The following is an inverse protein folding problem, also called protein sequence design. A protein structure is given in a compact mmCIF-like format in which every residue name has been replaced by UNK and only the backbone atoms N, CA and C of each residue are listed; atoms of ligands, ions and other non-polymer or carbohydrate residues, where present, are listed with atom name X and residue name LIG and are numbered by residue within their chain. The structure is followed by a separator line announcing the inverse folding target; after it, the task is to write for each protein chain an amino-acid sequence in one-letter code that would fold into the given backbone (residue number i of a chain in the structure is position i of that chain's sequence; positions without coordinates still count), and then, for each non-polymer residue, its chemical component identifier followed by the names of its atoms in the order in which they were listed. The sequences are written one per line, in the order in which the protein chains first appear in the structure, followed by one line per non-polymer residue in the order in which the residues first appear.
data_IF_842635787731
#
_entry.id   IF_842635787731
#
_cell.length_a   1.000
_cell.length_b   1.000
_cell.length_c   1.000
_cell.angle_alpha   90.00
_cell.angle_beta   90.00
_cell.angle_gamma   90.00
#
_symmetry.space_group_name_H-M   'P 1'
#
loop_
_entity.id
_entity.type
_entity.pdbx_description
1 polymer ?
#
# COMPACT_ATOMS: atom_id res chain seq x y z
N UNK A 1 15.90 16.24 27.59
CA UNK A 1 16.47 16.10 26.54
C UNK A 1 14.86 15.69 25.00
N UNK A 2 15.45 16.50 24.58
CA UNK A 2 15.18 15.87 23.33
C UNK A 2 15.13 15.28 21.98
N UNK A 3 13.91 13.91 21.78
CA UNK A 3 14.42 12.65 20.84
C UNK A 3 13.82 12.69 20.34
N UNK A 4 13.90 13.58 19.38
CA UNK A 4 12.90 13.92 18.22
C UNK A 4 11.40 13.70 18.23
N UNK A 5 10.82 12.45 18.09
CA UNK A 5 9.85 12.10 18.53
C UNK A 5 8.70 12.87 20.16
N UNK A 6 9.93 12.26 20.98
CA UNK A 6 9.03 13.12 22.07
C UNK A 6 10.30 13.79 23.38
N UNK A 7 10.05 14.42 24.11
CA UNK A 7 10.86 14.89 25.31
C UNK A 7 10.76 13.95 26.41
N UNK A 8 11.94 13.69 26.18
CA UNK A 8 12.95 12.59 27.80
C UNK A 8 13.37 12.97 28.80
N UNK A 9 12.56 12.99 30.29
CA UNK A 9 13.14 13.48 31.73
C UNK A 9 14.11 12.95 31.85
N UNK A 10 15.37 12.75 32.02
CA UNK A 10 16.32 11.69 32.62
C UNK A 10 15.75 11.39 34.29
N UNK A 11 15.79 12.47 34.56
CA UNK A 11 15.28 12.56 35.72
C UNK A 11 14.47 11.86 36.50
N UNK A 12 12.97 12.24 36.24
CA UNK A 12 12.04 10.86 35.84
C UNK A 12 12.06 9.25 35.42
N UNK A 13 13.31 9.36 34.40
CA UNK A 13 13.28 8.31 33.93
C UNK A 13 12.24 7.86 33.00
N UNK A 14 11.23 8.75 32.27
CA UNK A 14 10.80 8.51 31.46
C UNK A 14 10.31 9.67 30.38
N UNK A 15 9.48 9.09 29.26
CA UNK A 15 8.92 10.27 28.50
C UNK A 15 8.07 11.66 28.88
N UNK A 16 7.95 12.51 28.11
CA UNK A 16 7.30 14.01 29.07
C UNK A 16 6.08 13.63 27.90
N UNK A 17 5.44 12.91 27.07
CA UNK A 17 4.50 12.76 26.11
C UNK A 17 4.36 11.48 25.47
N UNK A 18 3.32 11.05 25.53
CA UNK A 18 2.50 9.48 25.35
C UNK A 18 3.47 9.21 24.03
N UNK A 19 3.65 7.93 24.07
CA UNK A 19 4.17 7.56 22.60
C UNK A 19 2.40 7.50 21.73
N UNK A 20 2.90 7.56 20.55
CA UNK A 20 1.73 7.47 19.83
C UNK A 20 1.59 6.09 18.90
N UNK A 21 2.56 5.27 19.27
CA UNK A 21 3.01 3.88 19.10
C UNK A 21 2.06 3.32 20.17
N UNK A 22 1.01 2.39 19.70
CA UNK A 22 0.49 1.56 20.56
C UNK A 22 0.65 0.68 22.21
N UNK A 23 2.05 0.22 21.54
CA UNK A 23 2.45 -0.81 22.17
C UNK A 23 1.90 -1.72 21.70
N UNK A 24 2.57 -3.33 22.21
CA UNK A 24 3.03 -4.50 21.60
C UNK A 24 2.19 -5.67 22.37
N UNK A 25 0.75 -6.04 22.28
CA UNK A 25 0.12 -6.94 23.28
C UNK A 25 1.22 -7.90 23.84
N UNK A 26 2.08 -8.55 23.06
CA UNK A 26 2.97 -9.74 23.45
C UNK A 26 4.33 -9.04 23.94
N UNK A 27 4.23 -7.96 24.13
CA UNK A 27 5.29 -7.33 24.81
C UNK A 27 4.78 -6.48 25.82
N UNK A 28 4.76 -6.42 27.22
CA UNK A 28 3.64 -6.09 28.05
C UNK A 28 3.88 -4.75 28.53
N UNK A 29 5.42 -4.91 28.47
CA UNK A 29 6.21 -3.18 28.62
C UNK A 29 5.96 -2.52 27.91
N UNK A 30 5.58 -2.41 26.53
CA UNK A 30 5.63 -1.93 25.57
C UNK A 30 4.06 -0.44 26.09
N UNK A 31 3.45 -1.40 26.60
CA UNK A 31 2.15 -0.58 27.25
C UNK A 31 2.09 0.37 27.85
N UNK A 32 3.46 0.34 28.61
CA UNK A 32 3.38 1.78 29.07
C UNK A 32 4.48 2.65 28.30
N UNK A 33 3.59 3.41 27.42
CA UNK A 33 3.80 4.24 26.25
C UNK A 33 4.45 5.72 26.85
N UNK A 34 5.11 5.47 28.29
CA UNK A 34 5.88 6.67 28.91
C UNK A 34 7.65 6.28 29.16
N UNK A 35 7.32 4.38 29.23
CA UNK A 35 8.73 4.35 29.56
C UNK A 35 9.70 4.67 27.98
N UNK A 36 10.92 4.62 28.15
CA UNK A 36 11.89 4.72 27.89
C UNK A 36 12.83 3.27 28.17
N UNK A 37 12.90 2.79 26.83
CA UNK A 37 13.23 1.88 25.92
C UNK A 37 12.78 0.36 26.90
N UNK A 38 11.68 0.60 27.52
CA UNK A 38 10.82 -0.61 28.17
C UNK A 38 11.70 -0.63 29.36
N UNK A 39 12.00 0.32 30.33
CA UNK A 39 12.58 0.39 31.63
C UNK A 39 14.33 0.01 31.27
N UNK A 40 15.08 -0.85 30.44
CA UNK A 40 16.19 -1.40 30.46
C UNK A 40 16.80 -0.23 29.67
N UNK A 41 17.82 0.92 30.30
CA UNK A 41 18.70 1.76 29.10
C UNK A 41 20.02 1.29 29.29
N UNK A 42 20.42 0.10 29.67
CA UNK A 42 21.45 -0.18 29.84
C UNK A 42 21.87 -1.39 28.58
N UNK A 43 20.81 -1.97 28.13
CA UNK A 43 21.33 -2.95 27.25
C UNK A 43 20.34 -1.74 25.97
N UNK A 44 19.51 -1.30 26.05
CA UNK A 44 18.74 -0.51 24.78
C UNK A 44 19.04 1.05 25.15
N UNK A 45 19.08 1.41 23.62
CA UNK A 45 19.03 2.93 23.14
C UNK A 45 18.03 3.29 22.18
N UNK A 46 17.02 4.15 22.39
CA UNK A 46 16.41 4.54 20.99
C UNK A 46 16.14 6.49 21.31
N UNK A 47 17.25 6.74 20.60
CA UNK A 47 18.21 8.22 20.19
C UNK A 47 16.88 8.87 19.25
N UNK A 48 15.64 8.11 18.50
CA UNK A 48 14.88 8.70 17.74
C UNK A 48 13.34 8.56 18.63
N UNK A 49 13.20 8.01 19.15
CA UNK A 49 12.23 7.34 20.36
C UNK A 49 10.81 6.63 19.38
N UNK A 50 11.54 6.11 18.34
CA UNK A 50 11.29 5.43 16.99
C UNK A 50 10.79 3.77 17.45
N UNK A 51 12.13 3.59 16.85
CA UNK A 51 12.82 1.85 16.79
C UNK A 51 14.03 2.16 17.75
N UNK A 52 13.24 0.72 18.61
CA UNK A 52 15.02 0.99 19.42
C UNK A 52 15.88 0.06 19.61
N UNK A 53 17.46 0.56 19.35
CA UNK A 53 18.35 -0.48 19.19
C UNK A 53 18.37 -1.37 19.78
N UNK A 54 18.90 -2.58 19.44
CA UNK A 54 18.86 -4.21 19.99
C UNK A 54 18.05 -4.91 19.54
N UNK A 55 16.65 -4.91 20.50
CA UNK A 55 15.75 -6.18 20.11
C UNK A 55 14.54 -5.64 19.21
N UNK A 56 14.22 -4.43 18.84
CA UNK A 56 13.86 -3.76 17.28
C UNK A 56 14.39 -3.36 16.41
N UNK A 57 15.50 -3.05 16.60
CA UNK A 57 16.21 -3.03 14.97
C UNK A 57 16.45 -4.40 14.61
N UNK A 58 17.38 -5.57 15.62
CA UNK A 58 17.60 -6.81 14.93
C UNK A 58 15.96 -7.42 14.13
N UNK A 59 14.78 -7.38 14.81
CA UNK A 59 13.83 -8.19 14.48
C UNK A 59 13.61 -6.87 13.01
N UNK A 60 13.27 -5.96 12.93
CA UNK A 60 13.82 -5.15 11.55
C UNK A 60 14.57 -5.79 10.83
N UNK A 61 15.33 -5.88 11.02
CA UNK A 61 16.65 -6.29 10.29
C UNK A 61 16.49 -7.91 9.44
N UNK A 62 16.21 -8.74 10.71
CA UNK A 62 15.33 -9.98 10.02
C UNK A 62 14.03 -9.92 9.11
N UNK A 63 13.28 -8.50 9.09
CA UNK A 63 11.88 -8.82 8.56
C UNK A 63 12.49 -8.36 7.18
N UNK A 64 13.25 -7.52 6.82
CA UNK A 64 14.29 -6.63 5.43
C UNK A 64 14.64 -7.69 5.10
N UNK A 65 15.85 -9.25 5.20
CA UNK A 65 16.03 -10.18 4.95
C UNK A 65 15.15 -10.56 4.37
N UNK A 66 13.90 -11.23 5.32
CA UNK A 66 12.81 -12.14 4.62
C UNK A 66 12.39 -11.56 3.69
N UNK A 67 11.85 -10.23 3.33
CA UNK A 67 11.40 -9.50 2.50
C UNK A 67 12.13 -9.70 1.40
N UNK A 68 13.68 -9.16 1.34
CA UNK A 68 14.28 -9.03 0.19
C UNK A 68 14.80 -11.00 -0.62
N UNK A 69 15.12 -11.67 0.64
CA UNK A 69 15.23 -12.99 0.41
C UNK A 69 14.57 -14.12 -0.55
N UNK A 70 13.08 -13.98 0.62
CA UNK A 70 11.85 -14.60 0.15
C UNK A 70 11.46 -14.08 -1.05
N UNK A 71 10.96 -12.52 -1.21
CA UNK A 71 9.83 -12.12 -1.99
C UNK A 71 10.60 -11.51 -3.31
N UNK A 72 11.80 -11.17 -3.09
CA UNK A 72 12.41 -10.03 -4.31
C UNK A 72 12.21 -8.30 -3.50
N UNK A 73 12.18 -8.26 -2.40
CA UNK A 73 11.33 -6.98 -1.69
C UNK A 73 12.14 -6.09 -1.04
N UNK A 74 12.94 -5.01 -1.43
CA UNK A 74 13.49 -4.09 -1.08
C UNK A 74 12.98 -2.92 0.03
N UNK A 75 13.22 -2.78 1.01
CA UNK A 75 13.14 -1.56 2.16
C UNK A 75 14.24 -1.45 2.35
N UNK A 76 14.90 -0.11 2.05
CA UNK A 76 16.64 1.00 2.35
C UNK A 76 15.89 0.90 3.82
N UNK A 77 17.10 0.83 4.94
CA UNK A 77 17.29 0.08 6.20
C UNK A 77 17.43 1.96 6.28
N UNK A 78 16.61 2.68 7.27
CA UNK A 78 16.55 4.05 7.55
C UNK A 78 16.82 4.46 8.77
N UNK A 79 16.51 3.21 10.10
CA UNK A 79 16.93 3.35 11.58
C UNK A 79 18.09 2.56 12.03
N UNK A 80 18.82 2.73 13.12
CA UNK A 80 19.67 2.26 13.66
C UNK A 80 21.13 3.68 13.14
N UNK A 81 21.98 3.06 13.30
CA UNK A 81 23.07 3.22 13.41
C UNK A 81 23.54 2.88 11.57
N UNK A 82 23.89 3.86 11.33
CA UNK A 82 24.76 3.46 9.75
C UNK A 82 26.07 3.86 9.62
N UNK A 83 26.36 2.77 8.66
CA UNK A 83 27.89 3.25 8.68
C UNK A 83 27.53 4.50 7.58
N UNK A 84 28.99 5.63 7.83
CA UNK A 84 29.08 6.08 6.45
C UNK A 84 29.53 5.95 5.42
N UNK A 85 29.15 6.03 4.41
CA UNK A 85 29.94 5.45 3.25
C UNK A 85 30.59 6.93 2.23
N UNK A 86 31.63 7.37 2.72
CA UNK A 86 32.04 8.56 1.93
C UNK A 86 32.06 8.26 0.50
N UNK A 87 31.36 8.69 -0.65
CA UNK A 87 31.94 8.65 -1.96
C UNK A 87 32.53 9.64 -2.29
N UNK A 88 34.04 9.13 -1.91
CA UNK A 88 34.97 9.78 -2.78
C UNK A 88 35.21 9.31 -4.28
N UNK A 89 34.79 10.65 -4.86
CA UNK A 89 34.77 9.86 -6.78
C UNK A 89 36.47 8.89 -7.06
N UNK A 90 36.02 7.39 -7.30
CA UNK A 90 37.26 6.68 -7.50
C UNK A 90 37.65 5.97 -6.31
N UNK A 91 37.49 5.85 -5.66
CA UNK A 91 37.85 4.96 -3.96
C UNK A 91 37.29 4.82 -3.44
N UNK A 92 36.88 3.03 -3.73
CA UNK A 92 35.76 2.13 -2.81
C UNK A 92 36.80 1.91 -1.18
N UNK A 93 36.89 2.98 -0.38
CA UNK A 93 37.24 1.90 0.71
C UNK A 93 36.15 1.68 2.08
N UNK A 94 35.72 0.65 1.89
CA UNK A 94 34.83 -0.02 2.75
C UNK A 94 35.12 -0.16 4.43
N UNK A 95 35.22 1.33 4.80
CA UNK A 95 35.67 1.18 5.87
C UNK A 95 34.37 2.61 6.69
N UNK A 96 33.82 1.73 7.70
CA UNK A 96 32.79 2.57 8.18
C UNK A 96 33.78 3.93 9.01
N UNK A 97 33.95 5.06 8.32
CA UNK A 97 34.62 6.47 8.84
C UNK A 97 33.80 7.29 9.97
N UNK A 98 32.26 7.05 9.99
CA UNK A 98 31.48 7.20 11.29
C UNK A 98 30.03 6.22 11.49
N UNK A 99 29.78 6.05 12.25
CA UNK A 99 28.73 5.78 12.65
C UNK A 99 27.54 7.04 13.20
N UNK A 100 26.79 7.23 12.09
CA UNK A 100 25.89 8.11 12.29
C UNK A 100 24.34 7.59 12.08
N UNK A 101 23.69 8.67 13.10
CA UNK A 101 22.43 8.33 13.46
C UNK A 101 21.64 8.63 12.09
N UNK A 102 20.80 7.66 11.13
CA UNK A 102 20.09 8.37 10.78
C UNK A 102 18.89 8.18 11.24
N UNK A 103 17.74 9.33 10.73
CA UNK A 103 16.67 9.41 11.28
C UNK A 103 15.46 9.29 10.45
N UNK A 104 15.05 7.92 10.29
CA UNK A 104 14.31 7.22 9.38
C UNK A 104 12.97 7.20 9.61
N UNK A 105 12.21 6.91 8.23
CA UNK A 105 10.72 7.35 8.26
C UNK A 105 9.61 6.14 8.95
N UNK A 106 10.63 4.92 9.02
CA UNK A 106 9.55 3.97 9.79
C UNK A 106 9.46 4.28 11.15
N UNK A 107 8.35 4.11 11.50
CA UNK A 107 8.14 4.86 13.49
C UNK A 107 7.80 3.88 14.01
N UNK A 108 7.77 3.11 13.44
CA UNK A 108 8.02 1.47 14.67
C UNK A 108 8.70 -0.18 13.90
N UNK A 109 8.68 -1.14 14.32
CA UNK A 109 8.52 -2.57 13.76
C UNK A 109 7.83 -2.56 13.62
N UNK A 110 6.29 -2.27 13.83
CA UNK A 110 5.11 -2.69 13.33
C UNK A 110 4.86 -3.06 11.86
N UNK A 111 5.01 -1.60 11.59
CA UNK A 111 4.84 -0.84 10.41
C UNK A 111 5.30 -1.87 9.31
N UNK A 112 6.58 -2.09 9.51
CA UNK A 112 7.55 -3.67 9.26
C UNK A 112 6.66 -4.77 8.97
N UNK A 113 6.02 -5.42 10.32
CA UNK A 113 5.65 -6.41 10.42
C UNK A 113 4.17 -6.40 9.27
N UNK A 114 3.91 -5.19 9.28
CA UNK A 114 2.57 -5.32 8.66
C UNK A 114 2.64 -5.60 7.19
N UNK A 115 3.97 -4.97 7.01
CA UNK A 115 4.43 -5.29 5.13
C UNK A 115 4.79 -7.01 4.80
N UNK A 116 4.94 -7.17 6.05
CA UNK A 116 6.21 -8.65 5.71
C UNK A 116 4.38 -9.33 5.82
N UNK A 117 3.70 -9.19 6.34
CA UNK A 117 2.23 -10.09 6.95
C UNK A 117 1.92 -10.01 5.56
N UNK A 118 1.55 -8.80 4.80
CA UNK A 118 0.67 -8.44 3.63
C UNK A 118 1.31 -9.07 2.24
N UNK A 119 2.46 -9.08 2.37
CA UNK A 119 3.29 -9.98 1.18
C UNK A 119 3.13 -11.20 1.37
N UNK A 120 3.62 -11.77 2.40
CA UNK A 120 3.33 -13.17 2.99
C UNK A 120 1.60 -13.51 2.42
N UNK A 121 0.58 -12.69 2.83
CA UNK A 121 -0.67 -13.43 2.83
C UNK A 121 -0.67 -13.56 1.40
N UNK A 122 -0.90 -11.89 0.02
CA UNK A 122 -0.80 -12.22 -1.08
C UNK A 122 0.59 -13.08 -1.65
N UNK A 123 1.85 -13.11 -1.19
CA UNK A 123 2.11 -14.55 -1.69
C UNK A 123 1.35 -15.92 -1.86
N UNK A 124 0.76 -16.10 -0.15
CA UNK A 124 0.05 -17.70 -0.66
C UNK A 124 -1.03 -16.96 -1.55
N UNK A 125 -1.95 -16.08 -1.69
CA UNK A 125 -2.42 -16.24 -2.34
C UNK A 125 -2.70 -16.12 -3.98
N UNK A 126 -1.08 -16.00 -4.23
CA UNK A 126 -0.33 -16.47 -5.70
C UNK A 126 -0.14 -17.62 -5.79
N UNK A 127 0.21 -18.49 -5.06
CA UNK A 127 0.51 -19.28 -4.87
C UNK A 127 2.41 -20.33 -4.07
N UNK A 128 2.69 -18.93 -4.05
CA UNK A 128 4.01 -18.66 -3.20
C UNK A 128 4.85 -17.92 -3.84
N UNK A 129 5.88 -17.86 -3.11
CA UNK A 129 7.58 -17.05 -3.22
C UNK A 129 7.73 -16.82 -4.42
N UNK A 130 7.74 -18.16 -5.36
CA UNK A 130 8.12 -18.22 -6.49
C UNK A 130 6.95 -17.02 -7.56
N UNK A 131 6.07 -17.43 -7.83
CA UNK A 131 4.95 -16.82 -8.97
C UNK A 131 4.99 -14.93 -7.81
N UNK A 132 5.13 -15.51 -6.19
CA UNK A 132 5.25 -13.61 -6.25
C UNK A 132 6.24 -12.90 -6.80
N UNK A 133 7.44 -13.56 -7.05
CA UNK A 133 8.42 -13.14 -8.09
C UNK A 133 8.47 -13.01 -9.41
N UNK A 134 7.66 -14.06 -9.56
CA UNK A 134 7.56 -14.49 -11.46
C UNK A 134 6.40 -12.79 -11.77
N UNK A 135 5.21 -12.19 -10.80
CA UNK A 135 4.37 -11.43 -11.06
C UNK A 135 4.81 -9.91 -10.76
N UNK A 136 6.13 -9.94 -10.14
CA UNK A 136 6.16 -9.07 -9.91
C UNK A 136 7.96 -8.34 -10.01
N UNK A 137 8.54 -9.05 -9.74
CA UNK A 137 10.10 -8.99 -10.12
C UNK A 137 10.59 -8.62 -8.84
N UNK A 138 11.21 -7.51 -8.98
CA UNK A 138 12.33 -7.34 -7.55
C UNK A 138 11.17 -5.43 -7.33
N UNK A 139 10.88 -5.38 -6.04
CA UNK A 139 10.09 -4.54 -5.72
C UNK A 139 10.55 -3.68 -5.15
N UNK A 140 10.67 -2.03 -4.89
CA UNK A 140 11.66 -1.33 -4.31
C UNK A 140 10.12 -0.61 -3.06
N UNK A 141 10.40 -0.44 -1.72
CA UNK A 141 8.95 0.22 -0.63
C UNK A 141 10.13 1.39 -0.27
N UNK A 142 9.31 2.51 -0.30
CA UNK A 142 10.08 3.44 0.24
C UNK A 142 9.16 4.16 1.33
N UNK A 143 9.52 4.34 2.74
CA UNK A 143 8.71 4.56 3.97
C UNK A 143 8.95 6.40 3.78
N UNK A 144 7.48 7.33 4.09
CA UNK A 144 7.84 8.61 3.86
C UNK A 144 6.78 9.32 5.04
N UNK A 145 7.85 9.95 5.92
CA UNK A 145 7.14 10.31 7.34
C UNK A 145 6.13 11.05 7.75
N UNK A 146 6.51 11.97 7.05
CA UNK A 146 5.93 13.50 6.65
C UNK A 146 4.50 13.83 6.80
N UNK A 147 3.91 14.90 7.99
CA UNK A 147 2.89 14.68 8.51
C UNK A 147 2.00 15.71 7.57
N UNK A 148 1.80 15.78 6.26
CA UNK A 148 0.56 16.23 5.67
C UNK A 148 0.17 15.25 5.12
N UNK A 149 -1.35 15.15 5.31
CA UNK A 149 -2.81 14.45 5.79
C UNK A 149 -2.95 14.12 3.87
N UNK A 150 -2.43 15.00 3.16
CA UNK A 150 -2.88 15.02 1.99
C UNK A 150 -1.67 13.93 1.19
N UNK A 151 -0.77 13.66 1.63
CA UNK A 151 0.16 12.68 0.36
C UNK A 151 -0.58 10.67 1.08
N UNK A 152 -1.38 10.59 0.07
CA UNK A 152 -2.05 9.39 -0.26
C UNK A 152 -0.58 8.64 -0.57
N UNK A 153 -0.96 7.25 -0.55
CA UNK A 153 -0.39 6.38 -0.80
C UNK A 153 -0.27 6.13 -2.36
N UNK A 154 1.31 5.63 -2.97
CA UNK A 154 1.19 5.69 -4.26
C UNK A 154 2.26 4.30 -5.16
N UNK A 155 2.08 4.07 -5.96
CA UNK A 155 2.92 3.50 -6.91
C UNK A 155 3.64 4.49 -7.84
N UNK A 156 4.42 4.88 -7.62
CA UNK A 156 4.79 6.09 -8.64
C UNK A 156 5.02 5.24 -10.10
N UNK A 157 5.04 6.68 -11.31
CA UNK A 157 4.76 6.05 -12.87
C UNK A 157 5.97 6.51 -13.12
N UNK A 158 6.83 5.87 -13.98
CA UNK A 158 7.89 5.95 -14.50
C UNK A 158 9.03 6.49 -13.92
N UNK A 159 8.52 8.04 -14.42
CA UNK A 159 9.08 9.02 -14.28
C UNK A 159 9.71 9.51 -12.58
N UNK A 160 8.87 8.95 -11.47
CA UNK A 160 9.23 9.05 -10.65
C UNK A 160 9.42 7.88 -9.49
N UNK A 161 9.71 6.52 -10.38
CA UNK A 161 10.22 5.55 -9.57
C UNK A 161 11.54 5.51 -8.98
N UNK A 162 12.43 6.27 -9.30
CA UNK A 162 13.15 7.01 -8.14
C UNK A 162 13.17 6.72 -6.87
N UNK A 163 11.97 7.41 -6.48
CA UNK A 163 11.31 6.96 -4.99
C UNK A 163 11.38 5.79 -4.74
N UNK A 164 10.70 4.74 -5.45
CA UNK A 164 10.99 3.35 -4.96
C UNK A 164 9.52 3.31 -6.27
N UNK A 165 8.75 1.57 -6.17
CA UNK A 165 7.78 1.20 -6.87
C UNK A 165 6.58 1.35 -5.93
N UNK A 166 6.92 1.30 -4.62
CA UNK A 166 5.58 1.24 -3.80
C UNK A 166 6.40 2.52 -2.39
N UNK A 167 5.10 3.84 -2.33
CA UNK A 167 5.69 5.14 -1.35
C UNK A 167 4.29 5.00 -0.18
N UNK A 168 4.99 4.46 0.93
CA UNK A 168 4.12 4.61 2.18
C UNK A 168 4.28 6.10 2.62
N UNK A 169 3.37 6.63 2.82
CA UNK A 169 2.91 7.50 3.45
C UNK A 169 2.59 7.49 5.29
N UNK A 170 2.45 7.89 6.25
CA UNK A 170 1.84 7.81 7.41
C UNK A 170 0.54 7.64 7.21
N UNK A 171 -0.15 7.82 6.48
CA UNK A 171 -2.11 7.78 6.13
C UNK A 171 -1.98 6.02 6.21
N UNK A 172 -1.04 5.54 5.46
CA UNK A 172 -1.61 4.10 5.27
C UNK A 172 -1.55 3.25 7.32
N UNK A 173 -0.53 4.08 7.91
CA UNK A 173 -0.69 3.35 9.11
C UNK A 173 -1.32 4.32 10.12
N UNK A 174 -1.93 4.95 9.78
CA UNK A 174 -2.99 5.58 11.25
C UNK A 174 -4.25 5.30 10.63
N UNK A 175 -4.83 4.49 9.94
CA UNK A 175 -6.17 4.59 9.27
C UNK A 175 -6.04 2.22 10.15
N UNK A 176 -4.74 2.12 10.97
CA UNK A 176 -5.80 0.66 11.88
C UNK A 176 -4.76 -0.61 10.61
N UNK A 177 -4.67 -1.36 11.24
CA UNK A 177 -4.08 -2.86 10.81
C UNK A 177 -4.77 -2.91 9.04
N UNK A 178 -5.98 -3.20 9.10
CA UNK A 178 -6.73 -3.56 7.95
C UNK A 178 -7.11 -3.00 6.80
N UNK A 179 -6.72 -1.36 7.23
CA UNK A 179 -6.36 -0.33 6.29
C UNK A 179 -5.28 -0.39 5.49
N UNK A 180 -4.09 -0.66 6.56
CA UNK A 180 -2.82 -0.60 6.33
C UNK A 180 -2.63 -2.02 5.21
N UNK A 181 -3.35 -3.18 5.96
CA UNK A 181 -3.10 -4.89 5.15
C UNK A 181 -3.37 -4.49 3.67
N UNK A 182 -4.58 -4.01 3.44
CA UNK A 182 -5.33 -3.69 2.27
C UNK A 182 -4.86 -2.96 1.22
N UNK A 183 -4.47 -1.61 1.36
CA UNK A 183 -3.62 -0.50 1.03
C UNK A 183 -2.27 -1.17 -0.01
N UNK A 184 -1.33 -1.67 1.27
CA UNK A 184 -0.06 -2.48 0.64
C UNK A 184 -0.40 -3.34 -0.41
N UNK A 185 -1.44 -3.73 -0.41
CA UNK A 185 -1.62 -4.98 -1.49
C UNK A 185 -2.47 -4.07 -2.59
N UNK A 186 -3.04 -3.58 -2.27
CA UNK A 186 -3.65 -2.44 -3.39
C UNK A 186 -1.95 -1.85 -4.56
N UNK A 187 -1.43 -1.23 -3.74
CA UNK A 187 -0.08 -0.96 -4.15
C UNK A 187 0.55 -1.58 -5.22
N UNK A 188 1.17 -2.90 -4.46
CA UNK A 188 1.61 -3.57 -4.97
C UNK A 188 0.44 -4.29 -6.37
N UNK A 189 -0.72 -3.97 -6.38
CA UNK A 189 -1.61 -4.53 -7.75
C UNK A 189 -1.40 -3.34 -8.97
N UNK A 190 -1.21 -1.94 -8.45
CA UNK A 190 -0.38 -1.30 -9.35
C UNK A 190 0.86 -1.77 -9.90
N UNK A 191 1.69 -1.69 -9.05
CA UNK A 191 3.03 -2.55 -9.58
C UNK A 191 3.29 -3.31 -10.66
N UNK A 192 2.02 -4.79 -10.41
CA UNK A 192 2.32 -5.89 -11.77
C UNK A 192 1.36 -5.24 -12.72
N UNK A 193 0.32 -4.33 -12.39
CA UNK A 193 -0.27 -3.95 -13.65
C UNK A 193 0.35 -3.16 -14.96
N UNK A 194 1.20 -1.93 -14.16
CA UNK A 194 2.43 -1.24 -14.98
C UNK A 194 3.19 -1.99 -15.60
N UNK A 195 4.02 -2.81 -15.13
CA UNK A 195 4.95 -3.86 -15.23
C UNK A 195 3.92 -4.86 -16.57
N UNK A 196 3.14 -4.96 -16.68
CA UNK A 196 2.39 -5.49 -17.71
C UNK A 196 1.51 -4.38 -18.78
N UNK A 197 1.87 -3.14 -18.74
CA UNK A 197 1.87 -2.39 -19.24
C UNK A 197 0.29 -1.74 -19.38
N UNK A 198 -0.28 -1.65 -18.33
CA UNK A 198 -1.42 -1.68 -17.21
C UNK A 198 -2.61 -2.78 -18.28
N UNK A 199 -1.85 -3.73 -18.82
CA UNK A 199 -3.11 -4.75 -19.49
C UNK A 199 -3.84 -5.84 -18.51
N UNK A 200 -3.40 -5.67 -17.15
CA UNK A 200 -4.75 -6.14 -16.14
C UNK A 200 -5.84 -5.86 -15.78
N UNK A 201 -5.89 -4.54 -15.86
CA UNK A 201 -6.69 -3.25 -15.40
C UNK A 201 -7.50 -3.11 -17.09
N UNK A 202 -6.83 -2.76 -17.95
CA UNK A 202 -7.63 -2.56 -19.33
C UNK A 202 -8.17 -4.16 -20.17
N UNK A 203 -8.04 -4.84 -19.62
CA UNK A 203 -8.61 -6.59 -19.85
C UNK A 203 -9.22 -6.52 -18.99
N UNK A 204 -9.56 -6.30 -17.35
CA UNK A 204 -10.74 -6.30 -16.15
C UNK A 204 -11.88 -5.45 -16.98
N UNK A 205 -11.12 -4.37 -17.10
CA UNK A 205 -12.43 -3.26 -17.84
C UNK A 205 -13.09 -4.42 -19.33
N UNK A 206 -12.18 -4.43 -20.04
CA UNK A 206 -13.77 -5.30 -20.41
C UNK A 206 -14.13 -6.50 -20.33
N UNK A 207 -13.64 -6.97 -19.54
CA UNK A 207 -14.66 -8.15 -18.98
C UNK A 207 -15.95 -8.09 -17.64
N UNK A 208 -15.39 -6.16 -17.56
CA UNK A 208 -16.61 -5.74 -16.74
C UNK A 208 -17.50 -4.74 -17.80
N UNK A 209 -17.48 -4.77 -19.07
CA UNK A 209 -18.05 -3.73 -19.73
C UNK A 209 -17.69 -2.66 -19.14
N UNK A 210 -17.18 -2.15 -18.84
CA UNK A 210 -16.77 -0.84 -18.51
C UNK A 210 -16.31 0.27 -19.38
N UNK A 211 -16.93 1.55 -19.56
CA UNK A 211 -16.44 2.67 -20.25
C UNK A 211 -17.19 4.18 -19.91
N UNK A 212 -16.18 4.92 -20.74
CA UNK A 212 -16.81 6.41 -20.58
C UNK A 212 -17.80 6.75 -21.21
N UNK A 213 -19.07 7.36 -21.16
CA UNK A 213 -19.92 8.48 -21.60
C UNK A 213 -19.16 9.71 -21.74
N UNK A 214 -19.03 10.68 -23.28
CA UNK A 214 -18.84 12.01 -22.69
C UNK A 214 -19.92 12.72 -22.29
N UNK A 215 -19.65 13.90 -21.60
CA UNK A 215 -20.24 14.76 -20.65
C UNK A 215 -21.35 15.34 -20.78
N UNK A 216 -21.91 15.31 -22.29
CA UNK A 216 -23.45 16.12 -22.92
C UNK A 216 -24.29 15.24 -22.21
N UNK A 217 -24.12 13.80 -21.58
CA UNK A 217 -24.75 12.64 -21.66
C UNK A 217 -25.53 12.70 -20.78
N UNK A 218 -25.76 13.17 -19.10
CA UNK A 218 -25.96 13.42 -17.87
C UNK A 218 -26.37 14.75 -17.96
N UNK A 219 -27.41 15.57 -17.62
CA UNK A 219 -27.67 16.96 -16.99
C UNK A 219 -27.11 17.20 -15.68
N UNK A 220 -25.47 16.95 -15.48
CA UNK A 220 -25.03 17.70 -14.67
C UNK A 220 -24.29 18.76 -15.37
N UNK A 221 -24.48 20.23 -15.02
CA UNK A 221 -23.80 21.11 -15.73
C UNK A 221 -22.39 21.51 -15.98
N UNK A 222 -21.76 20.24 -15.59
CA UNK A 222 -20.18 20.77 -15.72
C UNK A 222 -19.77 19.01 -16.21
N UNK A 223 -18.85 19.36 -17.78
CA UNK A 223 -17.97 18.13 -18.11
C UNK A 223 -17.78 17.31 -17.45
N UNK A 224 -18.38 16.59 -16.61
CA UNK A 224 -18.60 15.17 -15.79
C UNK A 224 -18.16 13.68 -16.77
N UNK A 225 -17.44 13.12 -16.48
CA UNK A 225 -17.28 11.85 -17.29
C UNK A 225 -17.80 10.77 -16.25
N UNK A 226 -18.87 10.31 -16.93
CA UNK A 226 -19.89 8.82 -16.36
C UNK A 226 -19.42 7.73 -16.26
N UNK A 227 -19.68 7.14 -15.30
CA UNK A 227 -18.56 5.53 -15.22
C UNK A 227 -19.49 4.27 -14.57
N UNK A 228 -20.02 3.49 -15.11
CA UNK A 228 -20.58 2.78 -14.36
C UNK A 228 -20.45 1.24 -14.50
N UNK A 229 -19.43 0.67 -13.70
CA UNK A 229 -19.19 -0.81 -13.61
C UNK A 229 -20.25 -2.24 -12.90
N UNK A 230 -21.24 -0.88 -12.33
CA UNK A 230 -22.07 -1.51 -11.11
C UNK A 230 -23.87 -0.41 -11.41
N UNK A 231 -24.48 -1.87 -12.13
CA UNK A 231 -25.75 -0.95 -11.92
C UNK A 231 -26.42 -0.84 -10.26
N UNK A 232 -27.04 -0.13 -10.02
CA UNK A 232 -27.90 0.43 -8.55
C UNK A 232 -29.07 -0.41 -8.76
N UNK A 233 -28.46 -1.52 -8.30
CA UNK A 233 -30.09 -2.73 -7.90
C UNK A 233 -30.66 -2.28 -5.97
N UNK A 234 -31.59 -2.10 -5.89
CA UNK A 234 -32.02 -2.30 -4.50
C UNK A 234 -32.57 -3.52 -4.28
N UNK A 235 -31.84 -4.53 -3.35
CA UNK A 235 -32.28 -6.00 -2.89
C UNK A 235 -33.36 -5.80 -2.27
N UNK A 236 -34.82 -6.37 -2.83
CA UNK A 236 -35.62 -6.53 -2.46
C UNK A 236 -35.97 -6.94 -0.73
N UNK A 237 -34.91 -7.78 -0.32
CA UNK A 237 -34.91 -8.53 0.66
C UNK A 237 -34.29 -7.53 1.85
N UNK A 238 -33.30 -6.75 1.54
CA UNK A 238 -32.61 -6.46 2.63
C UNK A 238 -32.85 -4.66 2.09
N UNK A 239 -33.52 -4.26 1.57
CA UNK A 239 -33.84 -2.49 0.68
C UNK A 239 -32.50 -1.84 1.43
N UNK A 240 -31.26 -2.61 0.59
CA UNK A 240 -29.99 -2.40 0.70
C UNK A 240 -29.71 -2.19 -0.91
N UNK A 241 -28.83 -0.94 -1.35
CA UNK A 241 -28.39 -0.40 -3.00
C UNK A 241 -27.44 -2.08 -3.01
N UNK A 242 -27.64 -2.79 -3.65
CA UNK A 242 -26.68 -3.84 -3.90
C UNK A 242 -26.05 -3.24 -5.60
N UNK A 243 -24.46 -3.16 -5.94
CA UNK A 243 -24.06 -3.03 -6.68
C UNK A 243 -23.50 -4.09 -7.64
N UNK A 244 -24.36 -5.32 -8.30
CA UNK A 244 -23.67 -5.60 -8.91
C UNK A 244 -22.90 -5.71 -10.19
N UNK A 245 -21.99 -6.40 -10.54
CA UNK A 245 -20.96 -6.15 -11.54
C UNK A 245 -22.15 -6.43 -12.87
N UNK A 246 -21.80 -5.39 -13.37
CA UNK A 246 -22.07 -5.72 -14.95
C UNK A 246 -21.72 -6.85 -16.05
N UNK A 247 -22.87 -8.06 -16.09
CA UNK A 247 -22.46 -8.59 -17.44
C UNK A 247 -21.44 -7.98 -18.62
N UNK A 248 -20.51 -8.63 -19.57
CA UNK A 248 -19.90 -8.08 -20.79
C UNK A 248 -21.02 -7.40 -21.85
N UNK A 249 -21.66 -8.39 -21.92
CA UNK A 249 -22.68 -8.00 -23.00
C UNK A 249 -24.01 -7.48 -22.46
N UNK A 250 -23.80 -6.64 -21.07
CA UNK A 250 -24.87 -5.58 -20.86
C UNK A 250 -24.94 -4.58 -22.12
N UNK A 251 -26.04 -4.24 -22.96
CA UNK A 251 -26.25 -3.23 -23.37
C UNK A 251 -25.78 -1.49 -22.35
N UNK A 252 -24.85 -1.12 -22.06
CA UNK A 252 -24.94 0.35 -22.11
C UNK A 252 -25.40 1.53 -22.81
N UNK A 253 -26.51 1.97 -22.58
CA UNK A 253 -26.89 3.19 -22.71
C UNK A 253 -26.52 4.64 -21.90
N UNK A 254 -25.67 5.02 -23.23
CA UNK A 254 -25.59 6.67 -22.81
C UNK A 254 -26.71 6.87 -23.09
N UNK A 255 -27.02 8.16 -22.60
CA UNK A 255 -28.92 8.35 -22.48
C UNK A 255 -28.95 8.94 -24.04
N UNK A 256 -28.38 9.35 -24.81
CA UNK A 256 -27.87 10.29 -25.85
C UNK A 256 -27.05 9.06 -27.23
N UNK A 257 -26.60 7.89 -27.28
CA UNK A 257 -25.70 7.30 -27.64
C UNK A 257 -26.07 5.71 -28.24
N UNK A 258 -26.95 6.09 -29.24
CA UNK A 258 -27.69 4.40 -29.52
C UNK A 258 -26.63 4.00 -30.29
N UNK A 259 -26.14 3.14 -29.32
CA UNK A 259 -25.00 1.74 -30.46
C UNK A 259 -24.34 2.35 -31.54
N UNK A 260 -22.78 2.88 -30.38
CA UNK A 260 -22.20 3.77 -31.15
C UNK A 260 -20.52 3.34 -30.37
N UNK A 261 -19.55 2.40 -31.24
CA UNK A 261 -18.89 1.41 -30.82
C UNK A 261 -17.69 2.21 -30.44
N UNK A 262 -17.63 3.34 -30.19
CA UNK A 262 -16.31 4.22 -29.88
C UNK A 262 -15.95 5.18 -28.96
N UNK A 263 -16.46 4.11 -27.41
CA UNK A 263 -16.01 4.54 -26.08
C UNK A 263 -14.63 3.97 -25.38
N UNK A 264 -13.48 4.61 -25.61
CA UNK A 264 -12.78 3.30 -24.94
C UNK A 264 -13.13 3.82 -23.15
N UNK A 265 -12.35 2.82 -23.10
CA UNK A 265 -12.63 2.15 -21.43
C UNK A 265 -11.86 2.28 -20.39
N UNK A 266 -12.78 3.20 -19.26
CA UNK A 266 -12.18 4.18 -18.01
C UNK A 266 -12.47 3.51 -16.74
N UNK A 267 -11.83 4.06 -15.64
CA UNK A 267 -12.21 4.31 -14.16
C UNK A 267 -11.57 5.16 -13.80
N UNK A 268 -12.77 5.63 -12.64
CA UNK A 268 -12.74 6.45 -11.75
C UNK A 268 -11.63 6.39 -10.87
N UNK A 269 -10.73 7.14 -10.48
CA UNK A 269 -10.17 7.28 -9.05
C UNK A 269 -10.78 7.54 -7.89
N UNK A 270 -10.41 6.39 -7.20
CA UNK A 270 -11.03 6.79 -5.59
C UNK A 270 -9.98 7.81 -5.11
N UNK A 271 -11.07 8.83 -4.97
CA UNK A 271 -10.01 10.17 -4.14
C UNK A 271 -9.40 11.24 -5.28
N UNK A 272 -9.96 11.59 -6.08
CA UNK A 272 -9.53 12.89 -7.24
C UNK A 272 -8.50 12.84 -7.50
N UNK A 273 -7.19 12.09 -7.70
CA UNK A 273 -5.70 12.31 -8.30
C UNK A 273 -5.96 12.07 -9.24
N UNK A 274 -4.98 12.30 -10.22
CA UNK A 274 -4.91 12.44 -11.71
C UNK A 274 -3.62 11.15 -11.68
N UNK A 275 -4.23 9.68 -12.40
CA UNK A 275 -3.68 9.11 -13.63
C UNK A 275 -2.47 8.33 -12.48
N UNK A 276 -2.25 7.33 -12.29
CA UNK A 276 -0.74 6.51 -12.20
C UNK A 276 -0.77 5.66 -13.49
N UNK A 277 -1.85 6.02 -14.83
CA UNK A 277 -1.00 6.31 -16.01
C UNK A 277 -1.63 5.38 -16.93
N UNK A 278 -2.83 4.90 -16.59
CA UNK A 278 -4.07 4.31 -17.47
C UNK A 278 -5.34 4.02 -17.59
N UNK A 279 -6.29 3.98 -18.79
CA UNK A 279 -7.36 3.99 -18.04
C UNK A 279 -7.60 2.53 -17.69
N UNK A 280 -8.40 2.59 -16.60
CA UNK A 280 -8.74 1.31 -15.58
C UNK A 280 -7.84 0.84 -14.09
N UNK A 281 -6.56 1.78 -14.19
CA UNK A 281 -5.56 1.19 -13.22
C UNK A 281 -5.64 1.06 -11.88
N UNK A 282 -7.26 1.29 -11.44
CA UNK A 282 -7.64 1.45 -10.10
C UNK A 282 -8.19 0.24 -10.11
N UNK A 283 -8.92 -0.54 -10.98
CA UNK A 283 -9.79 -1.53 -11.15
C UNK A 283 -8.79 -2.81 -10.95
N UNK A 284 -7.87 -3.25 -11.19
CA UNK A 284 -6.46 -4.10 -10.99
C UNK A 284 -6.46 -4.26 -9.54
N UNK A 285 -6.08 -2.88 -9.07
CA UNK A 285 -5.60 -3.01 -7.84
C UNK A 285 -6.46 -3.31 -6.51
N UNK A 286 -7.79 -2.54 -6.89
CA UNK A 286 -8.82 -2.69 -6.09
C UNK A 286 -9.02 -4.28 -6.16
N UNK A 287 -9.18 -5.07 -6.91
CA UNK A 287 -9.96 -6.26 -7.32
C UNK A 287 -8.62 -7.63 -6.77
N UNK A 288 -7.24 -6.86 -6.86
CA UNK A 288 -6.24 -7.61 -6.32
C UNK A 288 -6.68 -7.35 -4.28
N UNK A 289 -6.84 -6.80 -3.92
CA UNK A 289 -6.83 -6.27 -2.80
C UNK A 289 -8.35 -6.48 -2.07
N UNK A 290 -9.02 -7.30 -2.37
CA UNK A 290 -10.43 -7.30 -2.45
C UNK A 290 -10.29 -9.01 -2.12
N UNK A 291 -9.54 -9.45 -3.57
CA UNK A 291 -9.29 -10.99 -3.48
C UNK A 291 -8.47 -11.92 -2.28
N UNK A 292 -7.10 -10.80 -1.94
CA UNK A 292 -6.65 -10.72 -0.61
C UNK A 292 -7.43 -10.79 0.71
N UNK A 293 -8.31 -9.62 0.98
CA UNK A 293 -8.82 -9.27 2.17
C UNK A 293 -10.42 -8.59 1.64
N UNK A 294 -10.87 -10.37 1.30
CA UNK A 294 -12.67 -9.65 0.92
C UNK A 294 -13.58 -9.06 1.86
N UNK A 295 -12.79 -9.52 3.55
CA UNK A 295 -13.56 -8.79 4.37
C UNK A 295 -13.16 -6.82 4.64
N UNK A 296 -12.40 -6.80 4.05
CA UNK A 296 -12.35 -5.46 3.90
C UNK A 296 -13.46 -4.17 3.68
N UNK A 297 -13.82 -3.59 4.46
CA UNK A 297 -14.64 -2.61 4.31
C UNK A 297 -15.91 -2.55 3.48
N UNK A 298 -16.84 -3.91 4.19
CA UNK A 298 -18.05 -3.81 3.29
C UNK A 298 -19.18 -3.11 2.97
N UNK A 299 -18.88 -2.24 3.60
CA UNK A 299 -19.82 -0.67 3.48
C UNK A 299 -19.86 -0.27 2.17
N UNK A 300 -18.58 0.26 1.87
CA UNK A 300 -18.33 0.67 0.67
C UNK A 300 -18.08 -0.16 -0.78
N UNK A 301 -18.98 -0.26 -1.26
CA UNK A 301 -19.76 -1.25 -2.68
C UNK A 301 -18.65 -0.83 -3.82
N UNK A 302 -17.50 -1.56 -4.04
CA UNK A 302 -16.72 -2.13 -4.95
C UNK A 302 -16.02 -3.79 -4.62
N UNK A 303 -16.73 -4.19 -3.74
CA UNK A 303 -16.94 -5.70 -3.18
C UNK A 303 -16.31 -7.15 -4.10
N UNK A 304 -15.52 -7.63 -4.64
CA UNK A 304 -15.20 -8.51 -5.36
C UNK A 304 -16.36 -9.07 -5.77
N UNK A 305 -17.09 -9.13 -6.84
CA UNK A 305 -17.97 -9.36 -7.59
C UNK A 305 -16.89 -11.18 -8.72
N UNK A 306 -18.51 -12.10 -8.85
CA UNK A 306 -18.37 -12.70 -9.46
C UNK A 306 -17.15 -12.73 -10.58
N UNK A 307 -16.89 -12.21 -11.66
CA UNK A 307 -16.56 -11.11 -12.81
C UNK A 307 -14.94 -10.88 -12.34
N UNK A 308 -15.03 -10.01 -11.43
CA UNK A 308 -13.59 -9.62 -11.25
C UNK A 308 -13.05 -10.90 -10.63
N UNK A 309 -13.68 -11.51 -9.65
CA UNK A 309 -13.39 -12.91 -9.01
C UNK A 309 -12.79 -14.02 -10.05
N UNK A 310 -13.29 -14.00 -10.96
CA UNK A 310 -12.82 -15.08 -12.03
C UNK A 310 -11.26 -14.52 -12.71
N UNK A 311 -11.52 -13.36 -13.28
CA UNK A 311 -10.71 -12.66 -13.80
C UNK A 311 -9.34 -12.52 -12.89
N UNK A 312 -9.32 -12.45 -11.26
CA UNK A 312 -8.32 -12.27 -10.77
C UNK A 312 -7.55 -13.55 -10.41
N UNK A 313 -8.27 -14.99 -9.97
CA UNK A 313 -8.39 -16.23 -10.19
C UNK A 313 -7.35 -16.61 -11.59
N UNK A 314 -7.69 -16.29 -12.73
CA UNK A 314 -7.08 -16.26 -14.00
C UNK A 314 -5.89 -15.90 -14.35
N UNK A 315 -5.70 -14.59 -13.95
CA UNK A 315 -4.32 -13.57 -14.24
C UNK A 315 -3.31 -14.75 -12.94
N UNK A 316 -3.89 -15.23 -11.72
CA UNK A 316 -3.23 -15.72 -10.35
C UNK A 316 -2.73 -17.53 -11.14
N UNK A 317 -3.56 -18.07 -11.76
CA UNK A 317 -3.12 -19.28 -12.02
C UNK A 317 -1.97 -19.38 -13.79
N UNK A 318 -2.18 -18.24 -13.95
CA UNK A 318 -1.54 -17.93 -15.23
C UNK A 318 -0.19 -17.63 -14.86
N UNK A 319 0.15 -17.57 -13.57
CA UNK A 319 1.57 -17.16 -13.18
C UNK A 319 2.65 -18.20 -13.48
N UNK A 320 3.62 -17.59 -14.30
CA UNK A 320 4.49 -19.19 -14.80
C UNK A 320 5.30 -19.23 -13.28
#
# INVERSE_FOLDING_TARGET
MYLRARYYNPTDGRFQSRDTWSGDYNRPLSMNRWMYVEGNPIIFSDPTGLIKEGAESREAEIILDKLRDRYGVYIQKDWGYLNSIIHTGGLYIDAPTSCEWRNGNWRNVEELRLVLESINHLSRKLGGANKFRSAFSTVAITRFAITSEKIHPFSPPGYLSIMGDVVMPNYIFDNGESYAKFTIVHELGHVWDYRTGNQLSRNMMVALGTWLCPSTDVGFPDNRICWAPYGNTIDPSTNQIIRPELPPDTPLACVNNPLGANCPPYSAGFGGFPVLTGPGAEDWANSLAYYVYPNFNQGYAIGLGPIRKQYVQEKISNIP
#
